data_IF_132065124738
#
_entry.id   IF_132065124738
#
_cell.length_a   1.000
_cell.length_b   1.000
_cell.length_c   1.000
_cell.angle_alpha   90.00
_cell.angle_beta   90.00
_cell.angle_gamma   90.00
#
_symmetry.space_group_name_H-M   'P 1'
#
loop_
_entity.id
_entity.type
_entity.pdbx_description
1 polymer ?
#
# COMPACT_ATOMS: atom_id res chain seq x y z
N UNK A 1 -20.51 21.30 2.69
CA UNK A 1 -21.06 19.39 2.42
C UNK A 1 -20.88 18.75 1.14
N UNK A 2 -20.01 18.08 1.21
CA UNK A 2 -19.42 17.10 -0.37
C UNK A 2 -20.61 15.81 0.15
N UNK A 3 -21.36 15.61 -1.01
CA UNK A 3 -22.32 14.34 -0.98
C UNK A 3 -22.04 13.63 -1.69
N UNK A 4 -22.14 11.84 -1.11
CA UNK A 4 -21.39 11.42 -1.84
C UNK A 4 -22.62 9.52 -1.81
N UNK A 5 -21.89 8.69 -2.27
CA UNK A 5 -22.72 7.35 -1.74
C UNK A 5 -22.03 5.75 -1.44
N UNK A 6 -22.32 5.82 -0.18
CA UNK A 6 -21.38 4.62 0.57
C UNK A 6 -22.36 3.39 0.79
N UNK A 7 -21.95 2.77 1.62
CA UNK A 7 -22.97 1.09 1.95
C UNK A 7 -23.22 1.30 3.65
N UNK A 8 -24.04 0.91 3.94
CA UNK A 8 -24.52 0.65 5.22
C UNK A 8 -23.45 -0.68 6.13
N UNK A 9 -22.54 -0.28 7.07
CA UNK A 9 -22.11 -1.04 7.43
C UNK A 9 -22.40 -2.39 8.15
N UNK A 10 -23.59 -2.76 8.08
CA UNK A 10 -24.81 -4.16 8.50
C UNK A 10 -25.11 -5.07 7.25
N UNK A 11 -25.62 -4.18 6.73
CA UNK A 11 -26.11 -4.99 5.36
C UNK A 11 -25.50 -4.62 4.01
N UNK A 12 -24.69 -3.78 3.95
CA UNK A 12 -23.32 -3.77 2.81
C UNK A 12 -24.79 -2.79 1.84
N UNK A 13 -25.91 -3.02 1.92
CA UNK A 13 -26.71 -1.86 1.06
C UNK A 13 -26.19 -0.65 0.12
N UNK A 14 -26.09 0.01 -0.71
CA UNK A 14 -26.05 1.19 -0.91
C UNK A 14 -26.72 2.70 -0.50
N UNK A 15 -26.18 3.36 0.17
CA UNK A 15 -27.00 4.33 1.10
C UNK A 15 -26.13 5.61 1.01
N UNK A 16 -27.30 6.73 0.51
CA UNK A 16 -26.69 8.10 0.86
C UNK A 16 -25.88 8.29 1.70
N UNK A 17 -25.02 9.15 1.63
CA UNK A 17 -23.61 9.70 2.49
C UNK A 17 -23.15 11.17 2.10
N UNK A 18 -23.01 11.86 3.58
CA UNK A 18 -22.27 13.39 3.50
C UNK A 18 -21.01 13.42 4.26
N UNK A 19 -20.37 13.94 3.80
CA UNK A 19 -18.96 14.64 4.50
C UNK A 19 -19.41 15.76 5.44
N UNK A 20 -19.58 15.77 6.46
CA UNK A 20 -19.78 17.10 7.80
C UNK A 20 -18.62 17.18 8.52
N UNK A 21 -17.72 18.58 8.55
CA UNK A 21 -17.43 18.99 9.30
C UNK A 21 -17.56 19.38 10.25
N UNK A 22 -16.85 18.86 11.69
CA UNK A 22 -16.97 19.40 12.82
C UNK A 22 -15.85 19.55 13.76
N UNK A 23 -15.86 20.98 14.46
CA UNK A 23 -14.13 21.12 15.30
C UNK A 23 -13.19 20.42 14.60
N UNK A 24 -13.24 20.93 13.34
CA UNK A 24 -12.14 20.90 12.54
C UNK A 24 -11.58 19.72 11.90
N UNK A 25 -12.75 18.39 12.65
CA UNK A 25 -12.70 17.04 11.82
C UNK A 25 -13.76 16.57 11.40
N UNK A 26 -13.37 16.06 9.98
CA UNK A 26 -14.09 15.32 9.15
C UNK A 26 -14.81 14.42 8.96
N UNK A 27 -16.05 13.95 8.77
CA UNK A 27 -17.15 12.80 9.34
C UNK A 27 -17.82 12.65 7.96
N UNK A 28 -17.55 11.01 7.51
CA UNK A 28 -18.60 10.64 6.60
C UNK A 28 -19.77 10.20 7.35
N UNK A 29 -21.23 11.00 7.22
CA UNK A 29 -21.98 10.36 7.36
C UNK A 29 -23.29 9.58 6.75
N UNK A 30 -24.25 8.58 7.40
CA UNK A 30 -25.28 7.62 6.60
C UNK A 30 -26.13 7.38 7.30
N UNK A 31 -26.99 7.22 6.55
CA UNK A 31 -28.35 6.87 7.51
C UNK A 31 -28.75 5.72 6.78
N UNK A 32 -29.08 4.30 6.93
CA UNK A 32 -29.81 2.81 6.44
C UNK A 32 -30.85 3.21 6.90
N UNK A 33 -32.07 2.89 6.30
CA UNK A 33 -34.02 2.44 6.58
C UNK A 33 -33.55 1.66 8.03
N UNK A 34 -32.77 0.18 7.83
CA UNK A 34 -33.04 -0.85 8.61
C UNK A 34 -32.25 -0.84 9.57
N UNK A 35 -31.29 -0.30 9.87
CA UNK A 35 -29.84 -0.07 10.63
C UNK A 35 -29.59 1.52 10.93
N UNK A 36 -30.44 2.21 11.21
CA UNK A 36 -30.34 3.56 11.68
C UNK A 36 -29.20 4.25 11.31
N UNK A 37 -28.34 5.55 12.02
CA UNK A 37 -27.29 6.68 11.54
C UNK A 37 -26.38 5.82 12.05
N UNK A 38 -24.82 6.23 11.26
CA UNK A 38 -23.73 5.79 11.47
C UNK A 38 -22.63 7.34 10.60
N UNK A 39 -21.77 7.46 11.99
CA UNK A 39 -20.90 8.69 11.64
C UNK A 39 -19.61 8.31 11.78
N UNK A 40 -18.64 8.05 10.80
CA UNK A 40 -17.40 7.86 10.74
C UNK A 40 -16.36 9.15 10.67
N UNK A 41 -15.01 8.80 11.62
CA UNK A 41 -13.92 9.93 11.45
C UNK A 41 -13.51 9.31 10.32
N UNK A 42 -13.23 10.09 9.14
CA UNK A 42 -12.73 9.92 8.03
C UNK A 42 -10.90 10.89 8.15
N UNK A 43 -11.17 11.94 8.73
CA UNK A 43 -10.18 12.91 8.87
C UNK A 43 -9.77 13.61 9.77
N UNK A 44 -8.99 13.44 10.34
CA UNK A 44 -8.64 14.36 10.89
C UNK A 44 -7.08 15.25 11.01
N UNK A 45 -6.52 16.02 11.39
CA UNK A 45 -4.84 16.78 10.54
C UNK A 45 -5.32 18.46 10.58
N UNK A 46 -4.08 18.98 11.08
CA UNK A 46 -3.84 20.47 10.87
C UNK A 46 -4.13 20.92 9.91
N UNK A 47 -4.15 20.12 8.79
CA UNK A 47 -4.87 20.46 7.28
C UNK A 47 -6.40 20.28 7.09
N UNK A 48 -7.04 21.26 6.52
CA UNK A 48 -8.23 20.58 6.72
C UNK A 48 -8.70 19.81 5.05
N UNK A 49 -9.47 18.94 5.05
CA UNK A 49 -9.58 17.73 4.22
C UNK A 49 -10.07 18.26 2.63
N UNK A 50 -10.33 19.54 2.65
CA UNK A 50 -10.92 20.32 1.20
C UNK A 50 -9.05 20.75 0.66
N UNK A 51 -8.06 20.77 2.23
CA UNK A 51 -6.87 21.88 1.42
C UNK A 51 -6.07 20.03 0.50
N UNK A 52 -6.68 19.17 1.27
CA UNK A 52 -5.94 17.65 0.28
C UNK A 52 -6.29 17.90 -1.05
N UNK A 53 -6.04 17.91 -2.31
CA UNK A 53 -6.31 17.88 -3.28
C UNK A 53 -5.52 17.67 -4.45
N UNK A 54 -5.85 16.69 -5.31
CA UNK A 54 -5.33 16.38 -6.16
C UNK A 54 -6.24 16.05 -7.87
N UNK A 55 -5.76 15.56 -8.75
CA UNK A 55 -6.70 15.26 -10.23
C UNK A 55 -7.54 14.80 -9.79
N UNK A 56 -9.12 15.17 -9.69
CA UNK A 56 -10.32 14.81 -9.38
C UNK A 56 -11.06 14.59 -10.29
N UNK A 57 -11.42 13.77 -10.92
CA UNK A 57 -13.02 13.48 -11.24
C UNK A 57 -14.18 13.56 -10.66
N UNK A 58 -14.83 14.42 -10.44
CA UNK A 58 -15.87 14.03 -9.39
C UNK A 58 -16.88 13.52 -10.31
N UNK A 59 -17.67 12.86 -9.88
CA UNK A 59 -18.66 11.81 -10.25
C UNK A 59 -19.79 11.88 -9.45
N UNK A 60 -21.10 12.42 -9.86
CA UNK A 60 -22.06 12.32 -9.34
C UNK A 60 -22.70 11.18 -9.03
N UNK A 61 -23.88 10.90 -7.86
CA UNK A 61 -24.66 9.92 -7.82
C UNK A 61 -25.13 9.46 -8.97
N UNK A 62 -24.68 8.55 -9.64
CA UNK A 62 -25.10 7.69 -10.73
C UNK A 62 -26.05 6.30 -10.70
N UNK A 63 -27.60 6.53 -11.04
CA UNK A 63 -28.28 4.89 -11.29
C UNK A 63 -28.10 4.10 -12.36
N UNK A 64 -28.31 2.80 -11.55
CA UNK A 64 -28.05 1.79 -11.92
C UNK A 64 -26.93 1.06 -11.81
N UNK A 65 -25.62 1.73 -11.04
CA UNK A 65 -24.48 0.80 -10.31
C UNK A 65 -24.75 -0.27 -9.49
N UNK A 66 -24.16 -1.27 -9.34
CA UNK A 66 -24.34 -2.05 -8.52
C UNK A 66 -22.87 -2.13 -7.75
N UNK A 67 -22.45 -1.08 -7.71
CA UNK A 67 -20.97 -1.11 -6.89
C UNK A 67 -21.10 -1.15 -4.99
N UNK A 68 -20.41 -1.74 -4.23
CA UNK A 68 -19.35 -2.93 -4.44
C UNK A 68 -20.04 -4.02 -4.72
N UNK A 69 -21.23 -4.55 -4.69
CA UNK A 69 -21.56 -5.80 -4.87
C UNK A 69 -21.12 -6.43 -6.29
N UNK A 70 -21.24 -5.64 -7.49
CA UNK A 70 -20.80 -6.27 -8.78
C UNK A 70 -19.24 -5.39 -9.22
N UNK A 71 -18.80 -4.62 -8.64
CA UNK A 71 -17.59 -3.87 -8.53
C UNK A 71 -16.42 -5.02 -9.27
N UNK A 72 -16.08 -3.94 -10.54
CA UNK A 72 -14.96 -4.91 -11.18
C UNK A 72 -14.26 -3.83 -12.13
N UNK A 73 -13.84 -3.85 -12.95
CA UNK A 73 -13.43 -2.79 -14.19
C UNK A 73 -14.13 -2.79 -14.81
N UNK A 74 -15.46 -2.28 -14.78
CA UNK A 74 -16.43 -1.61 -15.10
C UNK A 74 -16.22 -0.43 -16.27
N UNK A 75 -17.37 -0.39 -16.85
CA UNK A 75 -17.33 1.06 -17.62
C UNK A 75 -17.59 2.26 -16.91
N UNK A 76 -17.93 1.91 -15.27
CA UNK A 76 -18.14 2.96 -14.28
C UNK A 76 -16.45 2.98 -13.21
N UNK A 77 -15.84 2.06 -14.02
CA UNK A 77 -14.55 2.13 -12.85
C UNK A 77 -13.46 3.16 -13.53
N UNK A 78 -12.85 4.56 -12.95
CA UNK A 78 -12.37 5.51 -13.75
C UNK A 78 -11.11 5.48 -13.66
N UNK A 79 -10.17 4.36 -13.44
CA UNK A 79 -8.80 3.98 -13.67
C UNK A 79 -8.26 2.74 -13.95
N UNK A 80 -7.43 2.27 -15.08
CA UNK A 80 -6.82 0.76 -14.90
C UNK A 80 -6.30 0.59 -13.81
N UNK A 81 -5.92 -0.81 -13.91
CA UNK A 81 -5.19 -1.33 -13.12
C UNK A 81 -3.42 -0.57 -12.79
N UNK A 82 -2.74 -0.31 -11.54
CA UNK A 82 -1.34 -0.21 -11.68
C UNK A 82 -0.83 -1.78 -10.89
N UNK A 83 -1.54 -2.10 -10.25
CA UNK A 83 -1.43 -3.52 -9.09
C UNK A 83 -2.52 -4.31 -9.08
N UNK A 84 -2.12 -5.28 -9.45
CA UNK A 84 -2.79 -6.89 -9.40
C UNK A 84 -2.29 -7.24 -8.09
N UNK A 85 -3.04 -7.59 -7.06
CA UNK A 85 -3.11 -8.42 -6.00
C UNK A 85 -3.45 -9.89 -6.11
N UNK A 86 -2.67 -10.82 -6.24
CA UNK A 86 -3.04 -12.11 -6.29
C UNK A 86 -2.83 -12.44 -4.80
N UNK A 87 -3.81 -13.76 -4.55
CA UNK A 87 -3.81 -14.67 -3.36
C UNK A 87 -3.35 -15.52 -3.37
N UNK A 88 -2.12 -16.15 -3.19
CA UNK A 88 -1.35 -17.75 -4.09
C UNK A 88 -1.71 -18.60 -2.60
N UNK A 89 -2.06 -18.37 -1.68
CA UNK A 89 -2.02 -19.32 -0.68
C UNK A 89 -3.30 -18.76 0.69
N UNK A 90 -3.90 -19.52 1.46
CA UNK A 90 -4.35 -19.07 2.28
C UNK A 90 -3.87 -19.71 3.99
N UNK A 91 -2.56 -20.48 3.37
CA UNK A 91 -1.71 -20.85 5.19
C UNK A 91 -1.28 -19.34 5.18
N UNK A 92 -0.88 -19.32 6.68
CA UNK A 92 -0.18 -18.41 7.15
C UNK A 92 0.16 -19.33 8.72
N UNK A 93 2.02 -18.90 9.08
CA UNK A 93 2.14 -19.05 9.77
C UNK A 93 2.14 -17.95 11.64
N UNK A 94 1.66 -16.98 11.17
CA UNK A 94 1.50 -15.94 12.00
C UNK A 94 -0.50 -15.79 12.15
N UNK A 95 -0.76 -15.17 13.83
CA UNK A 95 -2.03 -14.94 13.76
C UNK A 95 -2.26 -13.82 13.84
N UNK A 96 -2.09 -12.84 13.30
CA UNK A 96 -2.00 -11.43 13.15
C UNK A 96 -3.25 -10.73 14.15
N UNK A 97 -3.80 -9.80 14.91
CA UNK A 97 -4.70 -9.23 15.29
C UNK A 97 -5.66 -8.34 14.04
N UNK A 98 -4.90 -7.61 13.19
CA UNK A 98 -5.54 -7.10 12.11
C UNK A 98 -5.03 -7.37 11.11
N UNK A 99 -6.00 -8.18 10.43
CA UNK A 99 -5.96 -9.49 9.24
C UNK A 99 -6.50 -9.25 8.48
N UNK A 100 -6.90 -9.47 6.88
CA UNK A 100 -7.92 -9.50 6.05
C UNK A 100 -8.06 -10.43 5.43
N UNK A 101 -6.92 -11.46 5.65
CA UNK A 101 -6.19 -12.75 5.34
C UNK A 101 -7.54 -13.79 6.20
N UNK A 102 -8.64 -14.49 5.98
CA UNK A 102 -9.44 -15.56 6.31
C UNK A 102 -8.76 -17.17 6.18
N UNK A 103 -8.29 -17.46 7.03
CA UNK A 103 -7.12 -18.90 6.86
C UNK A 103 -8.10 -19.82 6.45
N UNK A 104 -9.66 -19.95 5.88
CA UNK A 104 -10.40 -20.97 5.82
C UNK A 104 -9.59 -22.04 4.85
N UNK A 105 -9.00 -21.54 3.72
CA UNK A 105 -8.45 -23.23 2.95
C UNK A 105 -6.83 -23.61 3.82
N UNK A 106 -7.39 -25.24 3.43
CA UNK A 106 -5.59 -25.54 4.39
C UNK A 106 -4.89 -26.31 2.88
N UNK A 107 -4.91 -25.75 1.96
CA UNK A 107 -4.76 -26.75 0.74
C UNK A 107 -4.58 -25.33 -0.01
N UNK A 108 -3.08 -25.12 -0.95
CA UNK A 108 -3.09 -24.32 -1.74
C UNK A 108 -3.37 -24.10 -3.13
N UNK A 109 -3.86 -23.35 -3.54
CA UNK A 109 -4.34 -24.02 -5.16
C UNK A 109 -2.59 -24.31 -6.12
N UNK A 110 -3.30 -25.21 -7.12
CA UNK A 110 -2.00 -25.91 -7.64
C UNK A 110 -1.58 -24.92 -8.38
N UNK A 111 -0.01 -25.01 -8.94
CA UNK A 111 0.61 -24.11 -9.62
C UNK A 111 0.29 -23.88 -10.85
N UNK A 112 -0.47 -24.60 -11.86
CA UNK A 112 -0.94 -24.44 -12.96
C UNK A 112 -2.14 -23.84 -12.77
N UNK A 113 -2.84 -23.66 -11.81
CA UNK A 113 -3.91 -22.86 -11.59
C UNK A 113 -3.88 -21.18 -11.42
N UNK A 114 -2.70 -21.16 -10.52
CA UNK A 114 -2.23 -19.90 -10.50
C UNK A 114 -1.52 -19.39 -12.12
N UNK A 115 -0.60 -20.01 -12.38
CA UNK A 115 -0.55 -19.69 -13.86
C UNK A 115 -1.17 -19.16 -15.18
N UNK A 116 -2.48 -20.25 -14.78
CA UNK A 116 -3.80 -19.70 -15.30
C UNK A 116 -4.43 -18.23 -14.88
N UNK A 117 -4.19 -18.22 -13.65
CA UNK A 117 -4.62 -16.68 -13.07
C UNK A 117 -3.70 -15.75 -13.92
N UNK A 118 -2.31 -15.51 -13.55
CA UNK A 118 -1.60 -14.59 -14.35
C UNK A 118 -1.76 -14.58 -15.65
N UNK A 119 -1.82 -15.71 -16.36
CA UNK A 119 -2.24 -15.47 -17.84
C UNK A 119 -3.46 -14.26 -18.00
N UNK A 120 -4.63 -15.00 -17.24
CA UNK A 120 -5.44 -14.09 -16.81
C UNK A 120 -5.73 -12.56 -16.95
N UNK A 121 -4.67 -12.07 -15.88
CA UNK A 121 -4.40 -11.17 -15.48
C UNK A 121 -3.93 -9.69 -16.64
N UNK A 122 -3.24 -10.83 -17.23
CA UNK A 122 -1.89 -10.39 -18.04
C UNK A 122 -2.44 -9.72 -19.03
N UNK A 123 -3.73 -11.03 -19.99
CA UNK A 123 -4.57 -10.68 -20.89
C UNK A 123 -5.18 -9.72 -20.63
N UNK A 124 -5.89 -9.02 -19.35
CA UNK A 124 -7.13 -8.47 -18.71
C UNK A 124 -6.51 -6.74 -18.99
N UNK A 125 -5.03 -6.61 -18.65
CA UNK A 125 -4.45 -5.12 -18.36
C UNK A 125 -3.44 -5.33 -19.31
N UNK A 126 -3.32 -5.85 -19.92
CA UNK A 126 -1.82 -5.65 -20.22
C UNK A 126 -0.32 -5.87 -19.46
N UNK A 127 -0.72 -6.39 -18.34
CA UNK A 127 0.49 -6.76 -17.20
C UNK A 127 0.35 -5.56 -16.41
N UNK A 128 0.63 -6.08 -15.20
CA UNK A 128 0.85 -5.04 -13.79
C UNK A 128 2.00 -5.16 -13.06
N UNK A 129 2.17 -4.31 -12.31
CA UNK A 129 3.04 -5.13 -10.83
C UNK A 129 1.92 -5.99 -10.30
N UNK A 130 2.56 -7.19 -10.44
CA UNK A 130 1.81 -8.02 -9.68
C UNK A 130 2.46 -8.75 -8.02
N UNK A 131 1.54 -8.42 -7.01
CA UNK A 131 1.28 -8.56 -5.42
C UNK A 131 1.23 -10.09 -5.28
N UNK A 132 2.27 -10.29 -5.17
CA UNK A 132 1.91 -12.00 -4.47
C UNK A 132 1.58 -11.75 -3.00
N UNK A 133 0.08 -12.21 -2.53
CA UNK A 133 -0.03 -12.39 -1.18
C UNK A 133 -1.24 -13.51 -0.90
N UNK A 134 -2.26 -13.63 0.05
CA UNK A 134 -2.79 -14.31 0.67
C UNK A 134 -2.65 -14.45 2.24
N UNK A 135 -2.65 -15.71 2.71
CA UNK A 135 -2.10 -15.94 3.90
C UNK A 135 -0.22 -15.25 4.35
N UNK A 136 0.48 -16.09 4.40
CA UNK A 136 1.93 -16.05 3.74
C UNK A 136 2.31 -16.48 2.91
N UNK A 137 2.72 -16.21 1.41
CA UNK A 137 2.97 -16.76 0.40
C UNK A 137 4.73 -17.39 0.22
N UNK A 138 5.53 -17.17 1.13
CA UNK A 138 6.76 -17.33 1.55
C UNK A 138 6.81 -18.96 2.04
N UNK A 139 5.29 -19.51 2.35
CA UNK A 139 4.91 -21.09 2.70
C UNK A 139 5.12 -21.81 1.56
N UNK A 140 4.99 -21.51 0.35
CA UNK A 140 4.93 -22.09 -0.74
C UNK A 140 6.28 -22.65 -1.18
N UNK A 141 6.64 -23.64 -1.71
CA UNK A 141 8.07 -24.23 -2.10
C UNK A 141 8.24 -23.77 -3.40
N UNK A 142 6.64 -23.48 -4.27
CA UNK A 142 7.30 -23.48 -5.59
C UNK A 142 6.94 -21.67 -6.03
N UNK A 143 6.58 -21.13 -4.90
CA UNK A 143 6.85 -19.37 -5.03
C UNK A 143 7.79 -19.08 -5.75
N UNK A 144 9.27 -19.43 -6.28
CA UNK A 144 10.12 -19.08 -7.39
C UNK A 144 9.72 -19.22 -8.71
N UNK A 145 8.95 -20.25 -8.71
CA UNK A 145 8.00 -20.58 -10.13
C UNK A 145 6.98 -19.62 -10.28
N UNK A 146 6.38 -19.54 -9.71
CA UNK A 146 5.15 -18.83 -9.97
C UNK A 146 5.99 -17.07 -10.23
N UNK A 147 7.10 -16.90 -9.51
CA UNK A 147 7.50 -15.62 -9.82
C UNK A 147 8.02 -15.50 -10.92
N UNK A 148 9.05 -16.49 -11.77
CA UNK A 148 9.50 -16.66 -12.81
C UNK A 148 8.21 -16.36 -13.91
N UNK A 149 7.47 -17.19 -13.49
CA UNK A 149 6.35 -17.52 -14.54
C UNK A 149 5.98 -15.84 -15.02
N UNK A 150 5.29 -15.29 -13.49
CA UNK A 150 4.67 -13.70 -13.67
C UNK A 150 5.71 -13.17 -14.89
N UNK A 151 6.88 -12.93 -14.69
CA UNK A 151 8.25 -12.25 -15.34
C UNK A 151 7.83 -12.71 -16.65
N UNK A 152 7.80 -13.75 -17.16
CA UNK A 152 8.25 -14.41 -18.81
C UNK A 152 6.69 -14.36 -18.90
N UNK A 153 5.42 -14.42 -18.51
CA UNK A 153 4.43 -13.77 -19.37
C UNK A 153 4.33 -12.16 -19.71
N UNK A 154 4.97 -11.43 -18.97
CA UNK A 154 5.05 -10.18 -19.16
C UNK A 154 4.20 -8.91 -18.01
N UNK A 155 4.32 -9.75 -16.43
CA UNK A 155 4.54 -9.18 -15.63
C UNK A 155 5.65 -8.01 -15.17
N UNK A 156 5.60 -6.95 -15.60
CA UNK A 156 6.76 -5.89 -15.75
C UNK A 156 7.54 -6.10 -14.30
N UNK A 157 6.59 -6.05 -13.18
CA UNK A 157 7.27 -6.13 -12.10
C UNK A 157 6.35 -6.89 -10.88
N UNK A 158 7.15 -8.05 -10.18
CA UNK A 158 6.74 -8.48 -9.38
C UNK A 158 7.66 -8.52 -7.74
N UNK A 159 6.06 -8.17 -7.01
CA UNK A 159 6.46 -8.17 -5.45
C UNK A 159 6.16 -9.21 -4.73
N UNK A 160 6.18 -9.67 -3.45
CA UNK A 160 5.97 -10.55 -2.64
C UNK A 160 5.23 -9.59 -1.36
N UNK A 161 4.47 -9.70 -0.79
CA UNK A 161 4.05 -9.70 0.18
C UNK A 161 4.50 -10.59 1.50
N UNK A 162 5.31 -10.10 2.28
CA UNK A 162 5.40 -11.64 3.55
C UNK A 162 6.05 -10.27 4.75
N UNK A 163 5.62 -12.15 5.99
CA UNK A 163 6.01 -11.46 7.19
C UNK A 163 7.94 -11.26 7.56
N UNK A 164 8.44 -12.35 6.11
CA UNK A 164 10.04 -11.98 6.11
C UNK A 164 10.22 -13.16 7.14
N UNK A 165 9.67 -13.98 7.90
CA UNK A 165 10.34 -15.51 9.01
C UNK A 165 11.37 -15.87 7.69
N UNK A 166 10.76 -16.71 6.83
CA UNK A 166 10.73 -17.44 5.72
C UNK A 166 12.76 -17.21 4.96
N UNK A 167 12.63 -15.80 4.68
CA UNK A 167 13.55 -14.73 4.00
C UNK A 167 14.58 -14.84 5.13
N UNK A 168 14.55 -14.72 6.49
CA UNK A 168 15.52 -14.82 7.42
C UNK A 168 16.39 -15.90 7.70
N UNK A 169 15.56 -16.89 7.32
CA UNK A 169 15.58 -18.17 7.81
C UNK A 169 16.62 -19.04 7.22
N UNK A 170 16.10 -19.03 6.11
CA UNK A 170 16.61 -19.60 4.46
C UNK A 170 17.01 -18.32 3.35
N UNK A 171 18.57 -18.06 3.60
CA UNK A 171 18.81 -17.14 2.80
C UNK A 171 18.70 -17.88 1.16
N UNK A 172 19.30 -18.93 0.89
CA UNK A 172 19.05 -19.95 -0.38
C UNK A 172 17.22 -19.70 -0.92
N UNK A 173 16.49 -19.62 -0.24
CA UNK A 173 14.99 -19.33 -0.12
C UNK A 173 14.88 -18.05 -1.41
N UNK A 174 15.45 -16.97 -0.61
CA UNK A 174 15.17 -15.79 -1.40
C UNK A 174 16.23 -15.74 -2.13
N UNK A 175 17.67 -16.14 -2.50
CA UNK A 175 18.31 -15.83 -3.26
C UNK A 175 17.38 -17.07 -4.53
N UNK A 176 16.64 -17.93 -4.68
CA UNK A 176 16.03 -18.91 -5.61
C UNK A 176 15.14 -17.88 -6.19
N UNK A 177 14.57 -16.66 -5.27
CA UNK A 177 13.61 -15.81 -5.44
C UNK A 177 13.96 -14.74 -6.22
N UNK A 178 15.05 -13.90 -6.20
CA UNK A 178 15.90 -13.55 -6.61
C UNK A 178 16.09 -13.51 -8.01
N UNK A 179 16.70 -14.81 -8.41
CA UNK A 179 17.19 -15.35 -9.64
C UNK A 179 15.84 -15.81 -10.38
N UNK A 180 14.32 -15.97 -9.68
CA UNK A 180 13.42 -16.03 -10.31
C UNK A 180 12.71 -14.54 -10.78
N UNK A 181 13.62 -13.44 -10.83
CA UNK A 181 12.97 -11.87 -11.14
C UNK A 181 12.49 -11.35 -10.13
N UNK A 182 12.17 -11.76 -8.71
CA UNK A 182 11.83 -10.79 -7.70
C UNK A 182 12.03 -9.69 -7.84
N UNK A 183 11.29 -8.67 -8.01
CA UNK A 183 12.01 -7.33 -8.02
C UNK A 183 11.59 -6.55 -6.34
N UNK A 184 10.69 -7.03 -6.12
CA UNK A 184 10.38 -5.84 -3.84
C UNK A 184 9.87 -6.85 -3.30
N UNK A 185 10.45 -7.13 -2.31
CA UNK A 185 9.83 -7.50 -0.77
C UNK A 185 9.23 -6.56 0.10
N UNK A 186 8.39 -6.80 -0.07
CA UNK A 186 6.85 -5.78 1.03
C UNK A 186 6.39 -6.31 2.14
N UNK A 187 7.43 -6.09 2.77
CA UNK A 187 8.12 -6.40 4.19
C UNK A 187 6.88 -6.09 5.19
N UNK A 188 6.24 -6.94 6.10
CA UNK A 188 5.76 -5.81 7.40
C UNK A 188 6.76 -5.38 8.64
N UNK A 189 6.33 -4.57 8.71
CA UNK A 189 7.28 -4.25 9.60
C UNK A 189 6.37 -2.87 10.74
N UNK A 190 6.42 -3.65 11.27
CA UNK A 190 5.21 -2.46 12.55
C UNK A 190 6.17 -1.55 12.67
N UNK A 191 7.23 -1.26 13.60
CA UNK A 191 7.95 -0.66 14.37
C UNK A 191 9.37 -0.51 14.81
N UNK A 192 10.21 0.06 15.24
CA UNK A 192 11.65 -0.18 15.68
C UNK A 192 11.49 -0.93 17.29
N UNK A 193 10.55 -1.42 17.73
CA UNK A 193 10.67 -1.70 19.21
C UNK A 193 10.02 -3.26 19.24
N UNK A 194 10.20 -4.43 20.15
CA UNK A 194 9.75 -5.66 19.98
C UNK A 194 8.43 -5.65 20.73
N UNK A 195 7.56 -4.54 21.57
CA UNK A 195 6.26 -4.28 22.50
C UNK A 195 5.24 -4.12 20.97
N UNK A 196 5.78 -3.99 20.11
CA UNK A 196 4.82 -3.52 18.87
C UNK A 196 4.55 -4.97 18.30
N UNK A 197 5.52 -5.38 17.72
CA UNK A 197 5.19 -6.79 17.23
C UNK A 197 4.43 -7.94 18.38
N UNK A 198 4.65 -7.79 19.40
CA UNK A 198 4.10 -8.78 20.44
C UNK A 198 2.74 -8.34 20.51
N UNK A 199 2.30 -7.19 20.51
CA UNK A 199 1.13 -6.37 20.09
C UNK A 199 -0.10 -6.72 18.81
N UNK A 200 0.92 -6.48 17.75
CA UNK A 200 0.19 -6.40 17.04
C UNK A 200 0.69 -8.24 15.85
N UNK A 201 1.73 -8.46 15.75
CA UNK A 201 1.72 -10.12 15.43
C UNK A 201 2.14 -11.37 16.45
N UNK A 202 1.92 -11.31 17.62
CA UNK A 202 1.95 -12.15 19.22
C UNK A 202 3.25 -12.37 19.14
N UNK A 203 4.19 -12.13 18.82
CA UNK A 203 5.71 -12.37 19.28
C UNK A 203 6.71 -11.62 18.77
N UNK A 204 8.24 -11.38 19.25
CA UNK A 204 8.81 -10.66 19.08
C UNK A 204 9.25 -11.03 17.04
N UNK A 205 9.54 -9.85 16.54
CA UNK A 205 9.86 -10.16 15.28
C UNK A 205 10.82 -9.18 15.11
N UNK A 206 11.69 -8.04 15.65
CA UNK A 206 12.33 -6.99 14.96
C UNK A 206 13.52 -7.76 14.21
N UNK A 207 14.31 -8.68 15.13
CA UNK A 207 15.71 -9.25 15.05
C UNK A 207 15.29 -9.99 13.31
N UNK A 208 14.66 -10.64 13.30
CA UNK A 208 13.85 -11.78 12.17
C UNK A 208 13.54 -10.26 11.13
N UNK A 209 13.46 -9.27 10.94
CA UNK A 209 13.07 -7.80 10.45
C UNK A 209 14.40 -7.32 9.65
N UNK A 210 15.18 -7.47 10.70
CA UNK A 210 16.40 -7.10 10.23
C UNK A 210 17.44 -7.97 9.49
N UNK A 211 17.23 -8.95 9.98
CA UNK A 211 17.90 -10.43 9.15
C UNK A 211 17.19 -9.97 7.94
N UNK A 212 16.17 -10.26 7.84
CA UNK A 212 15.78 -10.49 6.42
C UNK A 212 15.58 -9.29 5.47
N UNK A 213 15.89 -8.13 5.91
CA UNK A 213 16.66 -7.02 5.43
C UNK A 213 17.88 -7.22 4.96
N UNK A 214 18.74 -7.75 5.66
CA UNK A 214 20.50 -7.89 5.28
C UNK A 214 20.43 -8.60 4.15
N UNK A 215 19.50 -10.06 4.23
CA UNK A 215 19.59 -11.00 3.54
C UNK A 215 18.69 -10.28 1.60
N UNK A 216 18.09 -9.63 1.91
CA UNK A 216 17.29 -8.98 0.67
C UNK A 216 18.86 -8.13 0.22
N UNK A 217 18.89 -7.12 0.93
CA UNK A 217 20.10 -6.69 0.53
C UNK A 217 21.41 -7.60 -0.08
N UNK A 218 21.67 -8.39 0.46
CA UNK A 218 22.90 -9.11 -0.35
C UNK A 218 22.80 -9.78 -1.77
N UNK A 219 21.35 -10.03 -1.76
CA UNK A 219 20.78 -10.58 -3.13
C UNK A 219 20.14 -9.40 -4.11
N UNK A 220 20.36 -8.36 -3.51
CA UNK A 220 19.78 -6.75 -4.31
C UNK A 220 18.47 -7.27 -5.08
N UNK A 221 18.08 -7.58 -3.92
CA UNK A 221 16.38 -7.68 -3.98
C UNK A 221 15.66 -6.51 -2.84
N UNK A 222 15.23 -5.35 -3.80
CA UNK A 222 14.50 -3.84 -2.72
C UNK A 222 13.42 -4.51 -1.75
N UNK A 223 13.82 -3.58 -0.31
CA UNK A 223 12.29 -3.91 0.42
C UNK A 223 11.57 -2.30 0.91
N UNK A 224 10.82 -2.71 0.85
CA UNK A 224 9.92 -1.53 1.06
C UNK A 224 9.18 -2.39 2.60
N UNK A 225 9.17 -1.37 3.38
CA UNK A 225 9.18 -1.57 5.09
C UNK A 225 7.31 -1.07 5.27
N UNK A 226 6.50 -2.14 5.36
CA UNK A 226 4.62 -1.96 5.43
C UNK A 226 4.09 -1.84 7.48
N UNK A 227 4.70 -0.96 7.48
CA UNK A 227 3.86 -0.48 8.80
C UNK A 227 1.83 -0.66 9.11
N UNK A 228 1.45 -1.43 9.86
CA UNK A 228 -0.09 -0.88 9.76
C UNK A 228 0.10 -0.40 11.12
N UNK A 229 -0.30 1.00 10.93
CA UNK A 229 -0.39 1.43 12.03
C UNK A 229 -1.59 1.76 12.71
N UNK A 230 -1.52 1.82 14.20
CA UNK A 230 -2.39 1.45 14.85
C UNK A 230 -2.53 2.08 16.10
N UNK A 231 -2.94 3.53 16.73
CA UNK A 231 -3.30 4.41 17.41
C UNK A 231 -3.06 3.62 19.00
N UNK A 232 -2.27 4.50 19.81
CA UNK A 232 -1.70 3.75 21.15
C UNK A 232 -0.40 2.48 20.93
N UNK A 233 -0.62 2.41 19.81
CA UNK A 233 0.69 0.76 19.63
C UNK A 233 2.15 1.18 18.57
N UNK A 234 1.43 2.15 17.98
CA UNK A 234 3.00 2.21 17.12
C UNK A 234 3.20 3.36 16.19
N UNK A 235 1.78 4.50 16.42
CA UNK A 235 1.98 5.65 15.60
C UNK A 235 2.80 6.71 16.24
N UNK A 236 3.40 6.41 17.51
CA UNK A 236 4.11 7.47 17.85
C UNK A 236 6.10 7.29 17.54
N UNK A 237 5.85 6.15 16.39
CA UNK A 237 7.17 4.96 15.91
C UNK A 237 7.16 6.05 14.95
N UNK A 238 6.53 6.81 13.76
CA UNK A 238 6.65 6.65 12.53
C UNK A 238 7.54 7.28 12.00
N UNK A 239 7.81 8.55 12.84
CA UNK A 239 9.56 9.51 12.59
C UNK A 239 10.65 8.17 12.87
N UNK A 240 10.47 7.07 13.64
CA UNK A 240 11.78 6.16 14.03
C UNK A 240 11.75 4.77 12.71
N UNK A 241 10.31 5.02 12.41
CA UNK A 241 10.59 3.90 11.24
C UNK A 241 11.24 4.71 10.23
N UNK A 242 10.74 5.78 9.76
CA UNK A 242 11.58 6.44 8.54
C UNK A 242 13.15 6.46 8.59
N UNK A 243 13.19 6.96 9.78
CA UNK A 243 15.16 6.60 10.03
C UNK A 243 15.86 6.03 9.77
N UNK A 244 14.71 4.54 10.84
CA UNK A 244 15.68 3.43 10.15
C UNK A 244 15.47 2.52 8.41
N UNK A 245 14.40 3.11 7.92
CA UNK A 245 14.57 2.73 6.52
C UNK A 245 15.43 3.29 5.79
N UNK A 246 15.74 5.03 6.12
CA UNK A 246 16.93 6.08 5.38
C UNK A 246 18.26 5.27 5.68
N UNK A 247 18.67 4.70 6.89
CA UNK A 247 19.96 4.52 7.53
C UNK A 247 20.19 3.20 6.69
N UNK A 248 19.17 2.40 6.19
CA UNK A 248 19.27 1.11 5.51
C UNK A 248 18.66 1.23 4.03
N UNK A 249 19.36 2.29 3.76
CA UNK A 249 19.51 2.85 1.91
C UNK A 249 20.98 2.10 1.81
N UNK A 250 21.08 1.21 0.72
CA UNK A 250 20.03 0.69 -0.90
C UNK A 250 19.48 -0.31 -0.47
N UNK A 251 19.33 -1.26 0.56
CA UNK A 251 18.87 -2.31 0.41
C UNK A 251 17.24 -2.08 1.20
N UNK A 252 16.71 -1.05 1.54
CA UNK A 252 15.57 -0.35 2.01
C UNK A 252 15.34 0.69 1.23
N UNK A 253 14.54 0.74 -0.27
CA UNK A 253 13.80 1.67 -0.61
C UNK A 253 12.53 2.85 -0.79
N UNK A 254 12.07 2.41 0.56
CA UNK A 254 11.05 3.36 1.59
C UNK A 254 10.14 2.79 2.42
N UNK A 255 9.29 3.69 2.70
CA UNK A 255 8.05 2.94 3.96
C UNK A 255 6.56 3.22 3.15
N UNK A 256 6.29 2.28 3.52
CA UNK A 256 4.99 2.42 2.95
C UNK A 256 3.53 2.65 4.31
N UNK A 257 2.92 3.33 4.70
CA UNK A 257 2.66 3.21 5.72
C UNK A 257 0.80 3.15 5.33
N UNK A 258 0.39 2.04 6.43
CA UNK A 258 -0.65 1.39 6.27
C UNK A 258 -1.62 1.70 7.21
N UNK A 259 -2.56 3.18 7.69
CA UNK A 259 -3.62 2.90 9.07
C UNK A 259 -4.42 2.11 8.84
N UNK A 260 -4.24 1.41 10.41
CA UNK A 260 -5.46 0.26 10.10
C UNK A 260 -6.66 0.34 9.62
N UNK A 261 -7.37 -0.51 9.62
CA UNK A 261 -8.83 -0.97 8.79
C UNK A 261 -9.80 -1.93 8.95
N UNK A 262 -10.56 -2.09 9.24
CA UNK A 262 -11.89 -2.82 10.52
C UNK A 262 -12.21 -3.40 8.84
N UNK A 263 -11.90 -4.50 8.59
CA UNK A 263 -12.52 -5.34 7.69
C UNK A 263 -11.59 -7.33 7.87
N UNK A 264 -12.07 -7.90 7.52
CA UNK A 264 -11.78 -9.33 7.47
C UNK A 264 -11.82 -9.90 8.90
N UNK A 265 -10.82 -10.31 9.75
CA UNK A 265 -11.01 -10.44 11.14
C UNK A 265 -11.22 -9.88 12.19
N UNK A 266 -12.01 -8.59 11.73
CA UNK A 266 -12.37 -7.38 13.02
C UNK A 266 -13.56 -6.57 12.40
N UNK A 267 -14.48 -7.36 11.95
CA UNK A 267 -15.79 -7.15 11.38
C UNK A 267 -16.79 -6.53 13.14
N UNK A 268 -16.36 -5.38 13.62
CA UNK A 268 -16.57 -4.39 14.35
C UNK A 268 -16.35 -2.84 14.14
N UNK A 269 -17.23 -2.22 13.90
CA UNK A 269 -17.13 -0.90 13.90
C UNK A 269 -15.80 -0.12 14.95
N UNK A 270 -15.07 0.81 14.72
CA UNK A 270 -14.01 1.09 15.35
C UNK A 270 -15.16 2.46 16.07
N UNK A 271 -14.34 2.77 17.74
CA UNK A 271 -14.80 4.12 17.58
C UNK A 271 -13.74 5.01 17.13
N UNK A 272 -13.95 6.65 17.75
CA UNK A 272 -13.52 7.79 17.04
C UNK A 272 -11.68 7.39 17.44
N UNK A 273 -11.58 7.23 18.43
CA UNK A 273 -10.22 7.30 19.00
C UNK A 273 -9.37 5.68 18.65
N UNK A 274 -9.72 4.59 18.02
CA UNK A 274 -9.31 3.46 17.06
C UNK A 274 -8.95 3.73 15.80
N UNK A 275 -9.51 5.07 15.23
CA UNK A 275 -8.96 5.40 14.02
C UNK A 275 -7.98 5.95 13.70
N UNK A 276 -7.02 5.63 12.96
CA UNK A 276 -5.78 7.01 12.45
C UNK A 276 -6.07 7.09 11.22
N UNK A 277 -5.99 8.50 10.82
CA UNK A 277 -6.45 8.94 9.56
C UNK A 277 -5.58 9.54 9.17
N UNK A 278 -5.57 9.75 7.35
CA UNK A 278 -4.68 10.34 7.11
C UNK A 278 -4.15 12.15 6.88
N UNK A 279 -4.73 12.80 7.45
CA UNK A 279 -4.06 13.77 8.37
C UNK A 279 -2.93 13.63 9.87
N UNK A 280 -3.32 12.81 10.62
CA UNK A 280 -2.19 12.36 11.67
C UNK A 280 -1.49 11.66 11.04
N UNK A 281 -1.46 11.20 10.08
CA UNK A 281 -0.26 10.55 9.38
C UNK A 281 0.54 11.65 9.37
N UNK A 282 0.13 12.24 8.04
CA UNK A 282 1.01 13.36 8.01
C UNK A 282 1.54 14.57 8.81
N UNK A 283 0.56 14.73 9.84
CA UNK A 283 1.14 15.06 11.27
C UNK A 283 2.23 14.63 12.07
N UNK A 284 1.99 13.22 11.74
CA UNK A 284 2.96 12.79 12.65
C UNK A 284 4.31 12.30 11.97
N UNK A 285 4.18 12.49 10.39
CA UNK A 285 5.50 12.48 9.53
C UNK A 285 5.97 13.63 9.63
N UNK A 286 5.71 14.87 10.29
CA UNK A 286 6.31 16.13 9.55
C UNK A 286 6.68 16.37 11.96
N UNK A 287 6.08 16.16 12.59
CA UNK A 287 5.99 16.39 13.97
C UNK A 287 7.55 15.33 14.16
N UNK A 288 6.98 14.18 14.01
CA UNK A 288 7.96 13.34 14.85
C UNK A 288 9.67 13.06 14.07
N UNK A 289 9.29 13.78 12.65
CA UNK A 289 10.59 13.91 12.02
C UNK A 289 11.46 15.11 12.56
N UNK A 290 10.82 15.72 13.07
CA UNK A 290 11.30 17.40 13.67
C UNK A 290 11.68 18.43 11.68
N UNK A 291 10.85 17.99 11.42
CA UNK A 291 10.89 18.74 10.20
C UNK A 291 11.69 18.23 8.78
N UNK A 292 12.73 17.23 9.11
CA UNK A 292 13.36 16.56 8.12
C UNK A 292 12.14 16.44 6.60
N UNK A 293 11.14 15.40 6.84
CA UNK A 293 10.12 15.47 6.36
C UNK A 293 9.13 16.59 6.22
N UNK A 294 9.54 17.98 5.23
CA UNK A 294 8.33 19.06 5.09
C UNK A 294 7.24 18.43 4.72
N UNK A 295 6.27 19.40 4.76
CA UNK A 295 4.45 19.01 4.76
C UNK A 295 4.62 19.23 2.94
N UNK A 296 4.94 19.95 2.49
CA UNK A 296 4.75 20.51 1.24
C UNK A 296 5.65 18.79 0.38
N UNK A 297 6.34 18.00 0.65
CA UNK A 297 6.92 17.26 0.08
C UNK A 297 6.14 15.79 -0.38
N UNK A 298 5.10 15.68 0.53
CA UNK A 298 4.05 14.95 0.94
C UNK A 298 2.93 15.24 -0.17
N UNK A 299 2.71 14.68 -1.61
CA UNK A 299 1.74 14.61 -2.16
C UNK A 299 0.76 13.98 -2.52
N UNK A 300 -0.51 14.35 -2.73
CA UNK A 300 -1.87 12.99 -2.70
C UNK A 300 -1.17 12.34 -3.72
N UNK A 301 -2.35 11.10 -3.83
CA UNK A 301 -2.44 10.23 -4.63
C UNK A 301 -2.41 10.43 -5.48
N UNK A 302 -1.94 10.14 -7.19
CA UNK A 302 -2.29 10.75 -8.21
C UNK A 302 -2.37 9.32 -9.84
N UNK A 303 -2.40 8.52 -8.79
CA UNK A 303 -2.53 7.40 -9.60
C UNK A 303 -4.64 6.75 -9.07
N UNK A 304 -4.69 7.02 -8.05
CA UNK A 304 -6.26 6.68 -7.08
C UNK A 304 -6.90 8.18 -6.62
N UNK A 305 -7.60 7.82 -6.35
CA UNK A 305 -8.50 9.31 -5.51
C UNK A 305 -7.68 9.88 -4.54
N UNK A 306 -7.18 11.22 -4.35
CA UNK A 306 -6.02 12.09 -3.81
C UNK A 306 -6.44 11.55 -2.30
N UNK A 307 -7.52 11.34 -1.66
CA UNK A 307 -7.50 10.52 -0.01
C UNK A 307 -7.52 9.34 0.06
N UNK A 308 -6.94 8.43 -1.17
CA UNK A 308 -6.81 7.44 -1.30
C UNK A 308 -5.10 6.75 -0.37
N UNK A 309 -4.38 7.85 -0.71
CA UNK A 309 -2.68 7.86 -0.65
C UNK A 309 -1.85 8.87 -0.18
N UNK A 310 -0.71 8.92 0.18
CA UNK A 310 0.19 10.03 -0.08
C UNK A 310 1.31 9.39 -0.95
N UNK A 311 2.36 10.33 -1.41
CA UNK A 311 3.23 10.06 -2.09
C UNK A 311 4.48 10.88 -1.84
N UNK A 312 5.76 10.87 -1.78
CA UNK A 312 7.05 11.54 -1.47
C UNK A 312 8.24 10.60 -1.61
N UNK A 313 9.02 11.19 -2.52
CA UNK A 313 10.12 11.15 -3.23
C UNK A 313 11.76 11.86 -2.71
N UNK A 314 12.96 11.05 -1.94
CA UNK A 314 13.12 11.60 -1.20
C UNK A 314 14.73 10.88 -2.08
N UNK A 315 15.86 11.95 -1.96
CA UNK A 315 17.18 10.56 -1.92
C UNK A 315 17.67 11.25 -0.61
N UNK A 316 18.01 10.03 0.32
CA UNK A 316 18.58 9.40 1.61
C UNK A 316 19.95 10.18 1.61
N UNK A 317 20.28 11.37 2.43
CA UNK A 317 21.71 11.46 2.14
C UNK A 317 22.45 11.13 4.04
N UNK A 318 23.70 11.02 3.76
CA UNK A 318 24.99 10.70 4.96
C UNK A 318 24.05 11.17 5.95
N UNK A 319 24.50 11.10 7.24
CA UNK A 319 24.02 11.68 8.37
C UNK A 319 22.31 11.96 8.81
N UNK A 320 21.64 11.27 8.07
CA UNK A 320 20.28 11.27 8.12
C UNK A 320 19.06 12.37 7.90
N UNK A 321 20.00 12.99 6.44
CA UNK A 321 19.47 13.92 5.89
C UNK A 321 18.95 13.68 4.86
N UNK A 322 17.80 14.35 4.33
CA UNK A 322 17.40 14.09 2.82
C UNK A 322 17.02 15.27 1.80
N UNK A 323 17.06 14.90 0.89
CA UNK A 323 16.71 15.94 -0.78
C UNK A 323 15.50 15.27 -0.95
N UNK A 324 14.09 16.07 -1.20
CA UNK A 324 13.17 16.13 -1.67
C UNK A 324 12.95 16.39 -3.03
N UNK A 325 12.56 15.83 -3.45
CA UNK A 325 12.71 15.51 -5.44
C UNK A 325 10.89 15.85 -5.05
N UNK A 326 9.99 15.37 -4.17
CA UNK A 326 8.37 15.62 -4.69
C UNK A 326 8.06 17.16 -4.07
N UNK A 327 7.46 17.63 -4.27
CA UNK A 327 7.09 19.26 -3.56
C UNK A 327 5.37 19.74 -4.27
N UNK A 328 3.92 19.40 -3.72
CA UNK A 328 2.93 20.03 -3.72
C UNK A 328 2.71 21.29 -4.29
N UNK A 329 3.46 21.94 -4.14
CA UNK A 329 3.61 23.37 -4.92
C UNK A 329 4.09 23.71 -6.06
N UNK A 330 4.73 22.86 -6.42
CA UNK A 330 5.30 22.68 -7.68
C UNK A 330 4.62 22.18 -9.30
N UNK A 331 4.12 22.76 -9.92
CA UNK A 331 2.81 22.06 -11.17
C UNK A 331 4.27 20.88 -11.14
N UNK A 332 3.48 20.00 -11.88
CA UNK A 332 3.52 18.28 -12.08
C UNK A 332 4.76 18.76 -13.84
N UNK A 333 6.27 18.41 -13.57
CA UNK A 333 7.06 18.73 -14.85
C UNK A 333 6.55 17.79 -15.75
N UNK A 334 5.76 17.56 -16.51
CA UNK A 334 4.99 17.43 -17.93
C UNK A 334 6.63 17.06 -18.66
N UNK A 335 7.58 16.10 -18.27
CA UNK A 335 8.52 15.69 -19.33
C UNK A 335 8.40 14.14 -19.99
N UNK A 336 7.55 13.53 -19.50
CA UNK A 336 7.13 12.35 -20.56
C UNK A 336 5.25 12.18 -20.74
N UNK A 337 5.07 12.70 -21.72
CA UNK A 337 3.31 12.53 -21.77
C UNK A 337 3.08 10.51 -21.88
N UNK A 338 2.84 9.63 -20.98
CA UNK A 338 1.79 8.85 -21.75
C UNK A 338 -0.02 9.24 -20.67
N UNK A 339 -0.88 8.60 -21.38
CA UNK A 339 -2.37 9.28 -21.12
C UNK A 339 -3.26 8.20 -19.77
N UNK A 340 -1.86 7.27 -19.49
CA UNK A 340 -2.47 6.15 -18.44
C UNK A 340 -1.56 6.76 -16.99
N UNK A 341 -2.46 7.15 -16.26
CA UNK A 341 -1.48 7.35 -14.71
C UNK A 341 -1.62 6.46 -13.93
N UNK A 342 -1.95 5.00 -14.21
CA UNK A 342 -1.59 3.80 -13.65
C UNK A 342 -0.32 3.43 -14.32
N UNK A 343 -0.24 3.28 -16.03
CA UNK A 343 0.99 2.59 -15.97
C UNK A 343 2.20 3.69 -15.79
N UNK A 344 2.17 5.17 -15.50
CA UNK A 344 3.06 5.67 -14.88
C UNK A 344 3.24 5.73 -13.33
N UNK A 345 2.65 5.18 -12.69
CA UNK A 345 2.86 5.47 -11.12
C UNK A 345 3.57 3.43 -11.38
N UNK A 346 3.00 3.05 -11.83
CA UNK A 346 3.75 1.53 -12.14
C UNK A 346 4.88 1.59 -12.45
N UNK A 347 5.13 1.78 -13.52
CA UNK A 347 6.80 2.36 -13.72
C UNK A 347 7.28 2.71 -12.69
N UNK A 348 6.72 3.98 -12.25
CA UNK A 348 8.10 4.72 -11.40
C UNK A 348 7.63 4.00 -10.25
N UNK A 349 6.97 2.87 -9.36
CA UNK A 349 6.81 2.26 -8.25
C UNK A 349 7.66 1.13 -8.30
N UNK A 350 7.80 0.20 -9.59
CA UNK A 350 8.70 -0.84 -9.88
C UNK A 350 10.05 -0.09 -10.00
N UNK A 351 10.55 1.20 -10.83
CA UNK A 351 11.74 1.91 -10.61
C UNK A 351 12.62 2.08 -9.74
N UNK A 352 11.54 2.45 -8.72
CA UNK A 352 12.16 3.09 -7.26
C UNK A 352 12.26 1.86 -6.03
N UNK A 353 11.86 0.79 -5.86
CA UNK A 353 11.77 -0.27 -5.45
C UNK A 353 12.38 -1.15 -5.88
N UNK A 354 12.58 -1.77 -6.82
CA UNK A 354 13.66 -2.47 -7.46
C UNK A 354 14.88 -1.84 -7.18
N UNK A 355 16.08 -2.94 -7.04
CA UNK A 355 17.57 -2.70 -7.02
C UNK A 355 18.11 -3.26 -8.70
N UNK A 356 19.24 -2.17 -9.19
CA UNK A 356 19.92 -2.30 -10.29
C UNK A 356 20.90 -3.85 -9.62
N UNK A 357 21.14 -4.31 -10.88
CA UNK A 357 21.94 -5.99 -10.01
C UNK A 357 23.18 -5.24 -10.10
N UNK A 358 24.26 -6.13 -9.55
CA UNK A 358 25.36 -5.74 -9.45
C UNK A 358 26.08 -4.90 -10.23
N UNK A 359 27.12 -3.74 -10.00
CA UNK A 359 27.39 -2.72 -10.84
C UNK A 359 27.00 -1.47 -10.41
N UNK A 360 25.75 -1.06 -9.85
CA UNK A 360 25.80 0.09 -9.50
C UNK A 360 26.66 0.43 -8.34
N UNK A 361 27.51 1.60 -8.31
CA UNK A 361 28.76 2.04 -7.13
C UNK A 361 27.55 2.08 -5.82
N UNK A 362 28.17 1.26 -4.89
CA UNK A 362 27.27 1.82 -3.38
C UNK A 362 27.66 2.94 -2.80
N UNK A 363 28.09 3.85 -3.36
CA UNK A 363 28.54 5.22 -2.38
C UNK A 363 28.49 6.19 -4.18
N UNK A 364 27.48 6.93 -4.47
CA UNK A 364 27.62 7.88 -5.57
C UNK A 364 28.92 8.65 -5.08
N UNK A 365 29.85 8.93 -6.03
CA UNK A 365 30.78 9.48 -6.31
C UNK A 365 30.46 11.31 -6.63
N UNK A 366 30.06 10.94 -7.21
CA UNK A 366 29.45 12.42 -8.26
C UNK A 366 28.53 13.78 -7.11
N UNK A 367 29.15 15.10 -7.68
CA UNK A 367 28.07 15.92 -7.38
C UNK A 367 26.69 15.98 -7.39
N UNK A 368 25.98 16.12 -5.89
CA UNK A 368 24.45 15.63 -6.13
C UNK A 368 24.00 17.29 -7.13
N UNK A 369 24.22 18.32 -7.39
CA UNK A 369 23.99 19.75 -8.13
C UNK A 369 24.33 19.07 -9.92
N UNK A 370 24.93 18.12 -9.83
CA UNK A 370 25.64 17.86 -11.36
C UNK A 370 24.21 16.90 -11.70
N UNK A 371 24.20 17.02 -13.18
CA UNK A 371 22.65 15.71 -13.93
C UNK A 371 23.54 14.48 -13.17
N UNK A 372 24.19 13.70 -13.62
CA UNK A 372 25.01 13.05 -13.86
C UNK A 372 25.47 12.00 -12.61
N UNK A 373 25.52 13.21 -11.36
CA UNK A 373 25.95 12.87 -9.39
C UNK A 373 24.56 12.70 -9.45
N UNK A 374 23.45 13.64 -10.03
CA UNK A 374 22.11 13.70 -9.65
C UNK A 374 21.11 11.90 -9.65
N UNK A 375 21.88 11.93 -10.78
CA UNK A 375 21.17 10.09 -11.09
C UNK A 375 21.72 9.35 -10.44
N UNK A 376 23.13 9.19 -10.13
CA UNK A 376 23.78 8.31 -9.07
C UNK A 376 23.11 8.27 -7.99
N UNK A 377 23.39 9.21 -7.47
CA UNK A 377 22.26 9.34 -6.07
C UNK A 377 21.20 9.15 -5.88
N UNK A 378 20.00 9.37 -7.01
CA UNK A 378 18.88 9.20 -7.03
C UNK A 378 18.42 7.66 -7.36
N UNK A 379 19.47 6.43 -8.20
CA UNK A 379 19.49 5.58 -8.22
C UNK A 379 19.84 4.80 -6.90
N UNK A 380 21.06 4.53 -6.43
CA UNK A 380 22.00 4.17 -5.20
C UNK A 380 21.00 4.78 -3.92
N UNK A 381 20.50 6.04 -3.66
CA UNK A 381 19.96 6.09 -2.55
C UNK A 381 18.87 6.66 -2.60
N UNK A 382 17.62 6.77 -3.95
CA UNK A 382 16.66 7.05 -3.58
C UNK A 382 15.71 6.62 -2.12
N UNK A 383 14.65 6.90 -1.90
CA UNK A 383 13.73 6.66 -0.88
C UNK A 383 12.18 6.96 -1.30
N UNK A 384 11.07 6.21 -1.37
CA UNK A 384 9.88 7.29 -1.27
C UNK A 384 9.27 6.69 0.28
N UNK A 385 8.61 7.54 0.46
CA UNK A 385 7.48 7.59 1.42
C UNK A 385 6.41 7.63 0.55
N UNK A 386 5.57 6.47 1.35
CA UNK A 386 3.79 6.11 0.46
C UNK A 386 2.85 5.74 1.86
N UNK A 387 2.06 5.89 1.13
CA UNK A 387 0.84 5.19 2.32
C UNK A 387 -0.61 4.60 1.35
N UNK A 388 -1.14 3.80 2.28
CA UNK A 388 -2.42 3.43 1.45
C UNK A 388 -3.29 3.36 2.26
N UNK A 389 -4.58 4.31 2.51
CA UNK A 389 -5.28 4.55 3.55
C UNK A 389 -6.66 3.70 3.13
N UNK A 390 -7.02 2.21 3.63
CA UNK A 390 -8.28 2.03 2.87
C UNK A 390 -9.62 1.65 3.14
N UNK A 391 -10.84 1.71 3.10
CA UNK A 391 -12.27 1.62 2.94
C UNK A 391 -12.78 0.77 3.99
N UNK A 392 -13.34 0.54 5.64
CA UNK A 392 -14.17 -0.38 5.98
C UNK A 392 -15.55 0.28 5.67
N UNK A 393 -16.27 -0.59 6.22
CA UNK A 393 -17.57 -0.36 5.52
C UNK A 393 -18.17 0.84 6.29
N UNK A 394 -17.73 1.29 7.52
CA UNK A 394 -18.15 2.68 7.90
C UNK A 394 -17.35 3.86 6.79
N UNK A 395 -16.65 3.98 6.26
CA UNK A 395 -15.87 5.21 5.79
C UNK A 395 -15.77 4.65 4.04
N UNK A 396 -16.35 3.35 3.32
CA UNK A 396 -16.74 3.30 2.53
C UNK A 396 -16.87 4.28 1.27
N UNK A 397 -16.45 4.82 0.63
CA UNK A 397 -16.59 6.01 -0.58
C UNK A 397 -16.62 5.50 -2.06
N UNK A 398 -17.60 5.55 -2.79
CA UNK A 398 -18.20 4.93 -4.19
C UNK A 398 -17.33 5.67 -5.02
N UNK A 399 -16.60 7.13 -4.55
CA UNK A 399 -15.84 7.91 -5.44
C UNK A 399 -14.78 7.54 -5.76
N UNK A 400 -14.50 7.22 -4.17
CA UNK A 400 -12.98 6.49 -4.10
C UNK A 400 -13.10 5.25 -4.66
N UNK A 401 -13.66 4.61 -4.83
CA UNK A 401 -13.63 2.87 -4.68
C UNK A 401 -13.80 2.91 -6.72
N UNK A 402 -14.31 3.85 -7.63
CA UNK A 402 -14.44 3.90 -8.64
C UNK A 402 -12.99 4.51 -9.21
N UNK A 403 -11.87 5.47 -8.37
CA UNK A 403 -11.01 5.50 -8.79
C UNK A 403 -9.89 4.60 -8.59
N UNK A 404 -10.30 3.47 -7.63
CA UNK A 404 -9.21 2.41 -7.18
C UNK A 404 -8.38 1.62 -8.43
N UNK A 405 -6.87 1.77 -8.39
CA UNK A 405 -6.53 1.06 -9.14
C UNK A 405 -4.73 0.13 -8.74
N UNK A 406 -5.76 -0.75 -7.41
CA UNK A 406 -5.04 -1.17 -6.54
C UNK A 406 -6.47 -2.55 -6.82
N UNK A 407 -6.37 -3.79 -7.48
CA UNK A 407 -7.34 -4.57 -7.48
C UNK A 407 -6.94 -5.89 -6.71
N UNK A 408 -7.40 -6.72 -6.69
CA UNK A 408 -7.79 -8.08 -5.83
C UNK A 408 -8.25 -8.85 -7.39
N UNK A 409 -7.24 -9.88 -7.60
CA UNK A 409 -7.76 -10.63 -8.97
C UNK A 409 -8.31 -12.06 -7.87
N UNK A 410 -9.89 -12.10 -8.29
CA UNK A 410 -10.53 -13.35 -7.67
C UNK A 410 -11.21 -14.08 -8.84
N UNK A 411 -11.08 -15.32 -9.24
CA UNK A 411 -12.21 -16.11 -10.36
C UNK A 411 -12.51 -15.24 -11.28
N UNK A 412 -11.62 -14.72 -12.12
CA UNK A 412 -11.65 -14.02 -13.61
C UNK A 412 -12.20 -12.72 -13.31
N UNK A 413 -12.25 -12.22 -12.04
CA UNK A 413 -12.28 -10.51 -11.87
C UNK A 413 -11.57 -9.62 -11.09
N UNK A 414 -11.44 -8.52 -11.90
CA UNK A 414 -10.11 -7.66 -11.11
C UNK A 414 -11.33 -6.95 -9.94
N UNK A 415 -11.43 -6.69 -8.94
CA UNK A 415 -12.33 -5.97 -7.94
C UNK A 415 -11.69 -5.23 -6.80
N UNK A 416 -11.74 -4.01 -7.16
CA UNK A 416 -10.91 -2.95 -6.09
C UNK A 416 -10.59 -3.22 -4.89
N UNK A 417 -9.69 -3.20 -4.31
CA UNK A 417 -9.29 -3.93 -3.39
C UNK A 417 -10.35 -3.80 -1.99
N UNK A 418 -10.47 -2.79 -1.84
CA UNK A 418 -11.51 -2.24 -0.80
C UNK A 418 -13.35 -2.94 -0.47
N UNK A 419 -13.53 -3.00 -1.93
CA UNK A 419 -14.65 -4.13 -2.05
C UNK A 419 -14.37 -5.16 -2.17
N UNK A 420 -12.83 -5.90 -2.14
CA UNK A 420 -12.40 -7.44 -2.31
C UNK A 420 -12.62 -8.09 -0.97
N UNK A 421 -12.01 -6.99 0.38
CA UNK A 421 -12.14 -7.25 1.67
C UNK A 421 -13.46 -6.31 2.24
N UNK A 422 -14.34 -6.14 1.69
CA UNK A 422 -15.23 -5.31 2.55
C UNK A 422 -16.11 -6.49 3.59
N UNK A 423 -16.32 -5.78 4.84
CA UNK A 423 -16.98 -7.24 5.49
C UNK A 423 -18.22 -6.28 6.24
N UNK A 424 -19.02 -7.14 6.21
CA UNK A 424 -20.52 -6.42 7.05
C UNK A 424 -20.28 -6.57 8.48
N UNK A 425 -20.42 -5.71 9.44
CA UNK A 425 -20.67 -5.62 10.68
C UNK A 425 -21.49 -6.96 11.38
N UNK A 426 -20.81 -7.39 12.17
CA UNK A 426 -21.48 -8.55 13.37
C UNK A 426 -21.94 -8.12 13.99
N UNK A 427 -23.64 -7.72 14.58
CA UNK A 427 -24.13 -7.80 15.49
C UNK A 427 -24.16 -8.20 16.64
#
# INVERSE_FOLDING_TARGET
>A
MHKTTSVCPVCLRRVPAVRVERDGRCYQEKACPEHGAFSTLIWQGSEALEDWTGPREETGAEPGLNCPADCGLCDKHLRNTCCTLLEVTDRCNLRCRFCFADNGQTQDPPLERVKGWINDIVRRTGGTLLQLSGGEPTLRDDLPEIVAYAKETGCPYVQVNTNGLRLAEEPEYLRKLARAGLDIVFLQFDGVTEEVYCTLRGRELLAVKEAAIRVCGEEHVGVTLVPTLVPGVNTDQIGDTLRFGMARVPAVRGVHFQPVSYFGRVPVLPGEEERYTMGQLLDGIVVQTGGLIPRESLVPSACDHPLCGLHGDYIALPRGRVYALSNRNRPPVSCCGSADPARQNRDYIGARWSRPGEGCCCEPEGDLHSLEGFLQWKQARGFTITSMNFQDAGSLDLERLRQCSLHVYREGKLIPFCAAYLTPLVL
#
